data_IF_279258999044
#
_entry.id   IF_279258999044
#
_cell.length_a   1.000
_cell.length_b   1.000
_cell.length_c   1.000
_cell.angle_alpha   90.00
_cell.angle_beta   90.00
_cell.angle_gamma   90.00
#
_symmetry.space_group_name_H-M   'P 1'
#
loop_
_entity.id
_entity.type
_entity.pdbx_description
1 polymer ?
#
# COMPACT_ATOMS: atom_id res chain seq x y z
N UNK A 1 6.32 9.27 -14.18
CA UNK A 1 5.21 8.97 -13.28
C UNK A 1 3.76 8.25 -14.09
N UNK A 2 3.26 7.71 -13.91
CA UNK A 2 1.98 7.06 -14.36
C UNK A 2 0.97 6.96 -13.97
N UNK A 3 1.04 6.89 -12.34
CA UNK A 3 -0.64 6.78 -11.46
C UNK A 3 -0.98 8.55 -11.28
N UNK A 4 -1.96 8.21 -11.37
CA UNK A 4 -2.79 9.08 -11.41
C UNK A 4 -4.20 9.31 -10.47
N UNK A 5 -4.40 9.53 -9.55
CA UNK A 5 -5.38 9.39 -8.66
C UNK A 5 -6.35 10.83 -8.00
N UNK A 6 -7.70 10.41 -8.96
CA UNK A 6 -8.89 12.12 -8.51
C UNK A 6 -9.44 11.37 -7.41
N UNK A 7 -9.59 12.36 -6.51
CA UNK A 7 -10.38 12.75 -5.33
C UNK A 7 -12.06 13.12 -5.56
N UNK A 8 -12.98 12.40 -5.17
CA UNK A 8 -14.01 13.13 -5.62
C UNK A 8 -15.02 13.63 -3.89
N UNK A 9 -15.31 14.51 -3.50
CA UNK A 9 -16.04 14.32 -2.47
C UNK A 9 -17.53 14.41 -2.71
N UNK A 10 -18.18 13.35 -2.57
CA UNK A 10 -19.49 12.62 -2.60
C UNK A 10 -19.91 12.63 -3.76
N UNK A 11 -19.91 11.22 -4.42
CA UNK A 11 -19.93 11.44 -5.93
C UNK A 11 -21.41 10.16 -5.66
N UNK A 12 -22.44 10.51 -6.02
CA UNK A 12 -22.91 9.39 -6.99
C UNK A 12 -22.82 8.71 -8.16
N UNK A 13 -23.07 7.41 -8.15
CA UNK A 13 -22.04 6.30 -8.91
C UNK A 13 -21.97 7.17 -10.28
N UNK A 14 -23.05 8.08 -10.75
CA UNK A 14 -22.84 8.05 -12.68
C UNK A 14 -21.92 9.24 -12.26
N UNK A 15 -21.49 9.77 -11.67
CA UNK A 15 -20.43 10.79 -11.62
C UNK A 15 -19.08 10.53 -12.09
N UNK A 16 -18.71 8.77 -11.40
CA UNK A 16 -17.22 8.65 -11.74
C UNK A 16 -17.46 7.64 -12.83
N UNK A 17 -18.95 7.72 -13.27
CA UNK A 17 -18.79 7.38 -15.07
C UNK A 17 -18.00 8.35 -16.15
N UNK A 18 -18.79 9.86 -15.87
CA UNK A 18 -18.03 10.87 -16.37
C UNK A 18 -17.53 11.27 -16.15
N UNK A 19 -16.53 11.37 -15.31
CA UNK A 19 -15.61 11.42 -14.90
C UNK A 19 -14.72 10.39 -15.25
N UNK A 20 -14.80 9.34 -15.55
CA UNK A 20 -13.70 8.11 -15.57
C UNK A 20 -13.94 8.75 -17.31
N UNK A 21 -14.82 8.61 -18.27
CA UNK A 21 -14.97 9.16 -19.33
C UNK A 21 -14.53 10.43 -19.79
N UNK A 22 -14.58 11.12 -19.68
CA UNK A 22 -13.77 12.61 -19.68
C UNK A 22 -11.99 12.19 -19.37
N UNK A 23 -12.18 11.38 -18.59
CA UNK A 23 -10.23 11.26 -17.89
C UNK A 23 -9.71 10.30 -19.43
N UNK A 24 -10.79 9.71 -19.73
CA UNK A 24 -9.83 8.60 -20.92
C UNK A 24 -10.15 9.28 -22.17
N UNK A 25 -10.82 10.43 -22.78
CA UNK A 25 -10.86 10.83 -23.80
C UNK A 25 -9.72 12.13 -24.03
N UNK A 26 -9.50 12.81 -22.31
CA UNK A 26 -8.26 13.41 -22.29
C UNK A 26 -7.27 12.60 -22.24
N UNK A 27 -6.57 11.65 -21.86
CA UNK A 27 -5.43 11.01 -22.08
C UNK A 27 -5.43 10.35 -23.70
N UNK A 28 -6.53 10.17 -23.98
CA UNK A 28 -6.05 9.50 -25.56
C UNK A 28 -5.94 11.05 -26.35
N UNK A 29 -6.58 12.37 -26.43
CA UNK A 29 -6.13 13.48 -27.08
C UNK A 29 -4.56 13.41 -26.66
N UNK A 30 -4.49 13.35 -26.03
CA UNK A 30 -2.34 13.26 -25.89
C UNK A 30 -1.92 11.42 -26.09
N UNK A 31 -2.09 10.84 -27.01
CA UNK A 31 -2.11 9.66 -27.08
C UNK A 31 -1.77 8.76 -26.44
N UNK A 32 -2.24 8.63 -24.74
CA UNK A 32 -1.96 7.80 -23.86
C UNK A 32 -3.30 6.98 -24.07
N UNK A 33 -3.06 6.15 -23.11
CA UNK A 33 -4.15 5.03 -22.69
C UNK A 33 -3.78 4.25 -21.33
N UNK A 34 -5.38 4.55 -20.64
CA UNK A 34 -5.46 3.77 -19.58
C UNK A 34 -4.78 2.40 -19.38
N UNK A 35 -4.36 2.16 -18.12
CA UNK A 35 -3.91 0.86 -17.79
C UNK A 35 -5.00 0.22 -17.11
N UNK A 36 -5.85 -1.15 -17.93
CA UNK A 36 -6.86 -1.64 -17.42
C UNK A 36 -6.35 -3.17 -16.91
N UNK A 37 -5.15 -3.26 -16.70
CA UNK A 37 -4.96 -4.48 -16.28
C UNK A 37 -5.37 -4.83 -14.68
N UNK A 38 -5.68 -5.85 -14.00
CA UNK A 38 -6.36 -5.95 -12.56
C UNK A 38 -5.12 -5.01 -11.55
N UNK A 39 -6.07 -4.25 -10.60
CA UNK A 39 -5.37 -3.23 -9.38
C UNK A 39 -4.84 -2.14 -10.47
N UNK A 40 -5.06 -1.72 -11.25
CA UNK A 40 -4.13 -0.44 -12.25
C UNK A 40 -5.18 0.75 -11.77
N UNK A 41 -6.42 0.48 -12.57
CA UNK A 41 -7.34 1.28 -13.01
C UNK A 41 -8.56 1.10 -11.49
N UNK A 42 -8.62 1.24 -10.93
CA UNK A 42 -9.12 1.22 -9.83
C UNK A 42 -9.97 2.17 -9.11
N UNK A 43 -11.59 2.00 -8.65
CA UNK A 43 -12.50 2.95 -8.07
C UNK A 43 -12.72 2.40 -6.57
N UNK A 44 -12.74 3.15 -5.46
CA UNK A 44 -13.44 3.21 -4.45
C UNK A 44 -14.56 3.77 -3.89
N UNK A 45 -15.23 3.25 -3.22
CA UNK A 45 -15.89 4.22 -2.28
C UNK A 45 -17.00 3.42 -1.05
N UNK A 46 -17.01 3.70 0.07
CA UNK A 46 -17.48 2.79 1.36
C UNK A 46 -19.04 2.64 0.93
N UNK A 47 -19.64 3.97 0.14
CA UNK A 47 -21.50 4.01 -0.07
C UNK A 47 -21.65 3.12 -1.17
N UNK A 48 -20.67 1.97 -1.97
CA UNK A 48 -20.70 1.51 -3.03
C UNK A 48 -21.38 0.36 -3.15
N UNK A 49 -20.90 -0.17 -1.39
CA UNK A 49 -21.64 -1.51 -1.08
C UNK A 49 -22.87 -2.09 -2.39
N UNK A 50 -23.37 -1.99 -2.80
CA UNK A 50 -25.04 -1.91 -3.69
C UNK A 50 -24.89 -1.53 -4.94
N UNK A 51 -23.21 -1.53 -5.14
CA UNK A 51 -22.93 -1.40 -7.09
C UNK A 51 -22.36 -1.91 -7.37
N UNK A 52 -21.80 -3.29 -6.47
CA UNK A 52 -20.85 -4.56 -6.96
C UNK A 52 -22.19 -5.39 -7.90
N UNK A 53 -23.23 -5.24 -7.48
CA UNK A 53 -24.16 -6.53 -8.01
C UNK A 53 -24.94 -5.44 -9.39
N UNK A 54 -24.26 -4.31 -9.79
CA UNK A 54 -24.60 -3.43 -10.91
C UNK A 54 -24.08 -3.95 -11.77
N UNK A 55 -23.90 -4.47 -12.40
CA UNK A 55 -22.22 -4.74 -13.86
C UNK A 55 -22.77 -3.73 -15.04
N UNK A 56 -23.57 -3.05 -15.34
CA UNK A 56 -23.93 -2.09 -16.07
C UNK A 56 -23.82 -1.06 -16.00
N UNK A 57 -23.27 -0.46 -14.83
CA UNK A 57 -22.96 1.05 -14.41
C UNK A 57 -21.41 1.07 -14.50
N UNK A 58 -20.83 -0.29 -15.01
CA UNK A 58 -19.15 0.30 -14.82
C UNK A 58 -18.19 0.32 -16.22
N UNK A 59 -18.00 1.26 -15.91
CA UNK A 59 -17.00 1.34 -17.66
C UNK A 59 -15.70 0.18 -17.49
N UNK A 60 -15.59 0.08 -19.02
CA UNK A 60 -15.30 -1.29 -19.34
C UNK A 60 -13.71 -1.14 -18.68
N UNK A 61 -13.18 -2.24 -17.86
CA UNK A 61 -11.98 -2.30 -17.70
C UNK A 61 -11.70 -1.31 -16.10
N UNK A 62 -12.49 -1.05 -15.37
CA UNK A 62 -12.34 -0.28 -14.12
C UNK A 62 -12.84 -1.16 -13.15
N UNK A 63 -11.79 -1.44 -11.93
CA UNK A 63 -12.24 -2.41 -10.96
C UNK A 63 -12.78 -1.43 -9.67
N UNK A 64 -13.58 -1.54 -9.39
CA UNK A 64 -14.50 -1.70 -8.38
C UNK A 64 -14.12 -2.09 -6.72
N UNK A 65 -13.29 -1.32 -6.14
CA UNK A 65 -13.05 -2.00 -4.80
C UNK A 65 -13.76 -1.55 -3.57
N UNK A 66 -14.62 -2.01 -3.20
CA UNK A 66 -15.63 -1.40 -1.81
C UNK A 66 -14.57 -1.48 -0.46
N UNK A 67 -14.02 -2.69 -0.71
CA UNK A 67 -13.06 -2.77 0.87
C UNK A 67 -11.99 -1.81 0.89
N UNK A 68 -11.36 -1.34 -0.17
CA UNK A 68 -10.28 -0.69 0.19
C UNK A 68 -9.76 0.11 -1.16
N UNK A 69 -8.37 0.89 -1.25
CA UNK A 69 -7.78 1.04 -2.06
C UNK A 69 -6.08 1.16 -1.81
N UNK A 70 -5.25 1.18 -2.81
CA UNK A 70 -3.24 1.30 -2.81
C UNK A 70 -3.41 2.78 -3.19
N UNK A 71 -2.51 3.26 -2.70
CA UNK A 71 -2.34 5.05 -2.65
C UNK A 71 -1.15 4.89 -2.66
N UNK A 72 -0.02 5.47 -3.84
CA UNK A 72 1.15 5.21 -3.35
C UNK A 72 2.20 4.33 -1.98
N UNK A 73 1.89 3.06 -2.58
CA UNK A 73 2.08 2.07 -1.24
C UNK A 73 1.42 2.26 0.35
N UNK A 74 0.44 3.14 0.02
CA UNK A 74 -0.56 3.43 1.44
C UNK A 74 -2.02 2.62 1.59
N UNK A 75 -2.50 2.09 2.18
CA UNK A 75 -3.71 2.10 2.22
C UNK A 75 -4.69 2.62 2.41
N UNK A 76 -6.32 3.03 2.09
CA UNK A 76 -7.15 3.31 2.97
C UNK A 76 -8.51 2.60 2.61
N UNK A 77 -9.54 3.06 3.23
CA UNK A 77 -10.65 2.10 3.29
C UNK A 77 -11.01 1.55 4.46
N UNK A 78 -11.69 0.24 4.29
CA UNK A 78 -12.01 -0.59 5.70
C UNK A 78 -10.46 -1.14 6.79
N UNK A 79 -10.88 -0.91 7.71
CA UNK A 79 -9.51 -1.32 8.70
C UNK A 79 -8.53 -3.25 7.84
N UNK A 80 -9.74 -3.88 7.85
CA UNK A 80 -9.04 -5.32 7.51
C UNK A 80 -8.47 -4.76 6.06
N UNK A 81 -9.00 -4.49 5.12
CA UNK A 81 -8.25 -4.06 4.07
C UNK A 81 -6.94 -3.82 4.38
N UNK A 82 -6.54 -2.32 5.50
CA UNK A 82 -5.61 -1.65 5.47
C UNK A 82 -4.92 -2.66 6.51
N UNK A 83 -5.38 -3.39 7.55
CA UNK A 83 -4.52 -4.74 7.98
C UNK A 83 -3.63 -5.45 7.27
N UNK A 84 -4.67 -5.84 6.04
CA UNK A 84 -3.74 -6.52 5.32
C UNK A 84 -2.45 -6.45 4.59
N UNK A 85 -3.30 -4.94 3.90
CA UNK A 85 -1.58 -4.62 3.22
C UNK A 85 -0.63 -4.02 4.14
N UNK A 86 -0.73 -3.68 5.54
CA UNK A 86 0.47 -3.34 6.33
C UNK A 86 1.03 -4.93 6.56
N UNK A 87 0.17 -6.22 7.13
CA UNK A 87 1.54 -7.48 7.29
C UNK A 87 2.16 -7.62 6.03
N UNK A 88 1.07 -7.36 4.76
CA UNK A 88 2.06 -7.86 3.40
C UNK A 88 3.52 -7.12 3.51
N UNK A 89 3.37 -5.63 4.05
CA UNK A 89 4.66 -4.86 3.74
C UNK A 89 5.82 -4.77 4.82
N UNK A 90 4.64 -5.37 5.94
CA UNK A 90 5.67 -5.99 7.16
C UNK A 90 6.18 -7.09 6.98
N UNK A 91 5.65 -8.02 6.19
CA UNK A 91 6.39 -9.58 5.84
C UNK A 91 7.12 -9.30 4.57
N UNK A 92 7.25 -8.45 3.76
CA UNK A 92 8.55 -7.51 2.91
C UNK A 92 9.42 -7.40 3.85
N UNK A 93 9.25 -5.97 5.06
CA UNK A 93 10.60 -5.73 5.33
C UNK A 93 11.57 -6.71 6.05
N UNK A 94 10.70 -7.65 6.96
CA UNK A 94 10.88 -9.02 7.52
C UNK A 94 11.93 -9.92 6.73
N UNK A 95 11.82 -10.24 6.03
CA UNK A 95 12.14 -11.02 4.62
C UNK A 95 12.97 -10.49 4.03
N UNK A 96 13.40 -8.72 3.99
CA UNK A 96 14.53 -8.34 3.22
C UNK A 96 15.66 -7.94 4.74
N UNK A 97 15.31 -7.87 6.16
CA UNK A 97 16.09 -8.22 7.36
C UNK A 97 16.53 -9.63 7.47
N UNK A 98 15.89 -10.48 6.82
CA UNK A 98 16.73 -11.94 6.82
C UNK A 98 17.98 -11.76 6.27
N UNK A 99 17.36 -11.58 5.07
CA UNK A 99 18.34 -11.21 3.74
C UNK A 99 19.80 -10.53 4.60
N UNK A 100 19.32 -9.55 5.23
CA UNK A 100 20.64 -8.84 5.30
C UNK A 100 21.35 -9.25 6.68
N UNK A 101 20.66 -10.47 7.75
CA UNK A 101 20.97 -11.19 8.28
C UNK A 101 22.37 -12.20 7.74
N UNK A 102 21.49 -12.85 6.75
CA UNK A 102 22.57 -13.77 5.81
C UNK A 102 24.04 -12.57 5.04
N UNK A 103 23.83 -11.85 5.07
CA UNK A 103 24.72 -10.92 4.76
C UNK A 103 26.74 -10.91 4.95
N UNK A 104 26.39 -11.75 6.50
CA UNK A 104 28.16 -12.03 7.12
C UNK A 104 28.74 -11.01 7.49
N UNK A 105 28.85 -9.78 7.03
CA UNK A 105 29.76 -8.57 7.44
C UNK A 105 28.81 -7.79 8.31
N UNK A 106 29.12 -7.30 9.32
CA UNK A 106 28.14 -6.44 10.20
C UNK A 106 28.47 -5.19 10.36
N UNK A 107 29.22 -4.28 8.99
CA UNK A 107 29.54 -3.03 9.13
C UNK A 107 28.40 -2.97 7.58
N UNK A 108 28.61 -3.88 6.70
CA UNK A 108 27.55 -3.87 5.77
C UNK A 108 26.08 -4.22 5.91
N UNK A 109 26.11 -5.16 6.73
CA UNK A 109 24.87 -5.17 7.51
C UNK A 109 23.92 -4.07 8.02
N UNK A 110 25.00 -3.64 9.00
CA UNK A 110 23.63 -2.54 9.61
C UNK A 110 23.51 -1.24 8.68
N UNK A 111 24.75 -0.54 7.50
CA UNK A 111 24.26 0.04 6.30
C UNK A 111 22.93 -0.49 5.44
N UNK A 112 22.56 -1.55 4.99
CA UNK A 112 21.57 -2.41 5.00
C UNK A 112 20.36 -2.30 5.56
N UNK A 113 20.18 -2.38 7.23
CA UNK A 113 19.75 -2.32 7.99
C UNK A 113 18.87 -0.87 7.48
N UNK A 114 19.74 0.22 7.87
CA UNK A 114 20.01 1.56 7.94
C UNK A 114 19.25 2.54 6.70
N UNK A 115 19.75 1.84 5.68
CA UNK A 115 18.75 2.23 4.58
C UNK A 115 18.27 1.59 3.60
N UNK A 116 18.13 0.49 3.85
CA UNK A 116 17.08 -0.29 2.71
C UNK A 116 15.94 -1.05 3.77
N UNK A 117 16.27 -1.63 5.10
CA UNK A 117 14.93 -2.04 6.04
C UNK A 117 14.40 -1.05 6.53
N UNK A 118 14.96 -0.37 7.53
CA UNK A 118 14.79 0.54 8.62
C UNK A 118 13.56 1.62 7.74
N UNK A 119 14.19 2.21 6.24
CA UNK A 119 13.03 3.26 5.43
C UNK A 119 11.95 2.77 4.83
N UNK A 120 11.64 1.58 4.54
CA UNK A 120 10.32 0.60 4.34
C UNK A 120 9.68 0.91 5.74
N UNK A 121 10.22 0.65 7.04
CA UNK A 121 9.28 1.10 8.03
C UNK A 121 8.69 1.97 8.13
N UNK A 122 9.85 2.98 8.42
CA UNK A 122 9.64 4.70 8.86
C UNK A 122 8.50 5.13 7.61
N UNK A 123 8.61 4.54 6.39
CA UNK A 123 7.61 4.89 5.55
C UNK A 123 6.13 4.35 5.71
N UNK A 124 6.48 3.33 6.13
CA UNK A 124 5.12 2.31 6.63
C UNK A 124 4.28 3.21 7.76
N UNK A 125 5.21 3.75 8.39
CA UNK A 125 4.63 4.38 9.59
C UNK A 125 4.10 5.78 9.92
N UNK A 126 4.68 6.36 8.53
CA UNK A 126 4.30 7.80 8.19
C UNK A 126 2.83 7.69 7.23
N UNK A 127 2.67 6.59 6.78
CA UNK A 127 1.93 6.21 5.50
C UNK A 127 0.42 5.77 6.28
N UNK A 128 0.52 5.18 7.14
CA UNK A 128 -0.30 3.91 7.58
C UNK A 128 0.00 4.70 9.08
N UNK A 129 -0.07 5.19 9.70
CA UNK A 129 0.54 5.01 11.13
C UNK A 129 -0.59 5.05 12.12
N UNK A 130 -1.43 6.18 11.26
CA UNK A 130 -2.62 6.70 12.03
C UNK A 130 -3.87 5.65 12.23
N UNK A 131 -3.62 4.42 11.34
CA UNK A 131 -4.63 3.42 11.13
C UNK A 131 -3.90 2.17 11.47
N UNK A 132 -3.02 2.00 12.00
CA UNK A 132 -2.56 0.81 12.95
C UNK A 132 -2.76 1.17 14.36
N UNK A 133 -2.72 0.03 14.82
CA UNK A 133 -2.85 0.31 16.57
C UNK A 133 -1.13 0.00 16.84
N UNK A 134 -0.87 0.91 18.29
CA UNK A 134 0.45 0.96 18.79
C UNK A 134 0.84 -0.63 18.88
N UNK A 135 0.08 -1.65 19.74
CA UNK A 135 0.27 -2.73 19.64
C UNK A 135 0.62 -3.70 18.20
N UNK A 136 -0.10 -3.39 17.01
CA UNK A 136 0.78 -3.79 15.97
C UNK A 136 2.06 -3.48 15.56
N UNK A 137 2.23 -1.90 15.84
CA UNK A 137 3.68 -1.58 15.56
C UNK A 137 4.35 -1.93 16.46
N UNK A 138 4.13 -1.99 18.02
CA UNK A 138 4.70 -2.47 18.88
C UNK A 138 5.55 -3.83 18.60
N UNK A 139 4.72 -4.76 17.91
CA UNK A 139 5.21 -6.35 17.32
C UNK A 139 6.42 -6.42 16.22
N UNK A 140 5.84 -5.12 15.46
CA UNK A 140 6.84 -5.03 14.30
C UNK A 140 8.58 -4.28 14.95
N UNK A 141 8.22 -3.42 15.37
CA UNK A 141 9.09 -2.98 15.90
C UNK A 141 10.26 -4.02 17.25
N UNK A 142 10.09 -4.60 17.71
CA UNK A 142 10.13 -6.61 18.50
C UNK A 142 10.97 -7.30 17.66
N UNK A 143 9.92 -7.49 16.56
CA UNK A 143 10.74 -8.38 15.68
C UNK A 143 11.86 -8.10 14.86
N UNK A 144 11.96 -7.00 14.25
CA UNK A 144 12.53 -5.89 13.37
C UNK A 144 13.73 -5.64 14.79
N UNK A 145 13.80 -5.33 16.05
CA UNK A 145 14.82 -5.04 16.83
C UNK A 145 15.71 -6.10 16.96
N UNK A 146 14.64 -7.40 17.42
CA UNK A 146 15.47 -8.26 17.39
C UNK A 146 16.51 -9.08 16.09
N UNK A 147 15.84 -9.19 15.43
CA UNK A 147 16.62 -9.33 14.09
C UNK A 147 17.70 -8.75 13.57
N UNK A 148 17.78 -7.65 14.19
CA UNK A 148 19.10 -6.20 13.85
C UNK A 148 20.29 -6.66 15.28
N UNK A 149 19.64 -6.87 15.90
CA UNK A 149 20.35 -7.42 17.14
C UNK A 149 21.64 -8.81 17.12
N UNK A 150 20.19 -9.76 16.62
CA UNK A 150 21.40 -10.96 16.03
C UNK A 150 21.88 -10.29 14.94
N UNK A 151 21.77 -10.24 14.29
CA UNK A 151 23.07 -9.39 12.65
C UNK A 151 23.97 -8.74 13.21
N UNK A 152 24.01 -8.24 14.45
CA UNK A 152 25.15 -7.00 15.11
C UNK A 152 25.36 -8.02 15.86
N UNK A 153 25.33 -9.20 16.16
CA UNK A 153 26.05 -9.88 17.27
C UNK A 153 25.92 -9.48 18.71
N UNK A 154 24.67 -8.43 18.98
CA UNK A 154 24.19 -7.42 20.41
C UNK A 154 23.46 -7.95 21.25
N UNK A 155 24.23 -8.81 22.26
CA UNK A 155 23.23 -9.12 23.44
C UNK A 155 22.23 -7.90 23.77
N UNK A 156 20.87 -8.41 24.09
CA UNK A 156 20.22 -7.28 24.96
C UNK A 156 20.53 -7.22 26.38
N UNK A 157 21.23 -5.94 26.54
CA UNK A 157 21.30 -5.68 27.66
C UNK A 157 20.15 -5.80 28.88
N UNK A 158 20.44 -6.80 30.03
CA UNK A 158 19.67 -6.86 31.13
C UNK A 158 18.79 -5.62 31.60
#
# INVERSE_FOLDING_TARGET
>A
MDNISVVFPGLHPSALIDAWQDCSELLKGYGLTLNLGKGKSAAHSPSWLGLRDCPLQHPAGLEINTAGYKLMGAAGGDDSFVGGLFKEKVAEAVRLGKRVEAYGDPQGAFLLFRYCVFPKLMYLARVMGERISMDEWGRVDREMGELFLQTMHLTAAE
#
